data_IF_032543237114
#
_entry.id   IF_032543237114
#
_cell.length_a   1.000
_cell.length_b   1.000
_cell.length_c   1.000
_cell.angle_alpha   90.00
_cell.angle_beta   90.00
_cell.angle_gamma   90.00
#
_symmetry.space_group_name_H-M   'P 1'
#
loop_
_entity.id
_entity.type
_entity.pdbx_description
1 polymer ?
#
# COMPACT_ATOMS: atom_id res chain seq x y z
N UNK A 1 -13.45 -82.51 9.69
CA UNK A 1 -12.30 -82.06 9.19
C UNK A 1 -13.16 -81.12 8.48
N UNK A 2 -13.05 -79.54 9.09
CA UNK A 2 -12.82 -78.51 8.82
C UNK A 2 -11.82 -77.03 9.89
N UNK A 3 -11.09 -76.53 8.51
CA UNK A 3 -9.82 -76.14 9.20
C UNK A 3 -10.34 -74.48 8.90
N UNK A 4 -10.37 -73.25 10.26
CA UNK A 4 -10.23 -72.15 10.20
C UNK A 4 -9.08 -71.62 10.42
N UNK A 5 -8.44 -71.20 9.21
CA UNK A 5 -7.41 -70.38 9.01
C UNK A 5 -7.60 -69.10 10.06
N UNK A 6 -6.52 -68.41 10.44
CA UNK A 6 -5.97 -67.18 11.50
C UNK A 6 -5.44 -65.88 10.14
N UNK A 7 -6.14 -65.09 9.90
CA UNK A 7 -5.79 -64.01 9.12
C UNK A 7 -4.70 -63.34 9.99
N UNK A 8 -3.33 -62.80 9.33
CA UNK A 8 -2.64 -61.91 10.09
C UNK A 8 -2.98 -60.21 9.91
N UNK A 9 -3.26 -59.37 10.97
CA UNK A 9 -3.50 -57.92 10.85
C UNK A 9 -2.51 -57.40 10.36
N UNK A 10 -1.80 -56.68 9.17
CA UNK A 10 -0.76 -56.10 8.44
C UNK A 10 -1.03 -54.52 9.15
N UNK A 11 -0.56 -54.20 10.11
CA UNK A 11 -0.61 -52.46 10.22
C UNK A 11 -0.18 -52.15 9.68
N UNK A 12 -0.33 -50.96 8.71
CA UNK A 12 0.16 -49.94 7.69
C UNK A 12 0.16 -48.70 8.81
N UNK A 13 1.77 -49.19 8.52
CA UNK A 13 2.25 -47.17 9.56
C UNK A 13 2.22 -46.10 8.19
N UNK A 14 1.19 -45.31 8.20
CA UNK A 14 1.26 -44.39 7.65
C UNK A 14 2.57 -43.40 7.80
N UNK A 15 3.30 -43.00 6.89
CA UNK A 15 4.08 -42.21 7.81
C UNK A 15 3.38 -40.80 6.97
N UNK A 16 3.18 -39.48 7.93
CA UNK A 16 3.02 -39.02 7.96
C UNK A 16 3.98 -37.38 7.68
N UNK A 17 4.17 -36.89 5.90
CA UNK A 17 5.32 -36.49 5.74
C UNK A 17 4.30 -35.22 6.17
N UNK A 18 5.50 -34.01 7.09
CA UNK A 18 4.68 -32.47 7.67
C UNK A 18 4.92 -31.56 5.91
N UNK A 19 3.79 -31.42 5.67
CA UNK A 19 3.84 -30.45 4.81
C UNK A 19 4.22 -29.01 5.57
N UNK A 20 5.32 -28.82 5.00
CA UNK A 20 6.00 -27.45 5.20
C UNK A 20 5.41 -26.28 4.93
N UNK A 21 4.04 -25.55 5.03
CA UNK A 21 3.81 -24.09 4.27
C UNK A 21 4.82 -22.88 4.94
N UNK A 22 5.60 -23.14 4.16
CA UNK A 22 6.68 -22.39 3.52
C UNK A 22 6.36 -21.62 2.96
N UNK A 23 4.79 -20.64 3.04
CA UNK A 23 4.97 -19.21 2.33
C UNK A 23 4.03 -18.40 3.13
N UNK A 24 4.59 -18.38 4.94
CA UNK A 24 4.08 -17.56 5.59
C UNK A 24 5.24 -16.49 5.82
N UNK A 25 4.80 -14.98 5.98
CA UNK A 25 5.09 -13.40 6.83
C UNK A 25 5.66 -13.76 7.97
N UNK A 26 6.68 -13.36 8.05
CA UNK A 26 7.26 -13.03 9.16
C UNK A 26 7.09 -11.97 9.82
N UNK A 27 7.26 -11.95 11.04
CA UNK A 27 7.08 -10.78 11.88
C UNK A 27 7.86 -10.66 13.41
N UNK A 28 8.48 -9.61 13.60
CA UNK A 28 9.50 -10.08 15.13
C UNK A 28 9.41 -8.55 15.60
N UNK A 29 9.90 -8.73 16.66
CA UNK A 29 9.65 -7.72 17.83
C UNK A 29 10.82 -6.95 17.52
N UNK A 30 11.10 -5.33 17.26
CA UNK A 30 12.58 -4.72 16.64
C UNK A 30 12.47 -3.50 17.76
N UNK A 31 13.55 -3.43 18.40
CA UNK A 31 13.79 -2.10 19.63
C UNK A 31 14.13 -1.12 18.37
N UNK A 32 13.47 0.23 18.54
CA UNK A 32 13.01 1.43 18.11
C UNK A 32 13.94 2.32 18.96
N UNK A 33 14.60 3.63 18.77
CA UNK A 33 14.53 4.89 19.65
C UNK A 33 13.72 6.25 18.91
N UNK A 34 12.99 6.61 19.44
CA UNK A 34 12.77 8.01 19.27
C UNK A 34 13.32 8.85 19.28
N UNK A 35 13.31 9.23 17.58
CA UNK A 35 14.43 10.64 17.57
C UNK A 35 14.06 11.79 18.04
N UNK A 36 12.79 12.05 18.62
CA UNK A 36 12.06 13.25 19.22
C UNK A 36 12.51 13.47 20.96
N UNK A 37 12.06 11.97 21.90
CA UNK A 37 12.21 11.97 22.72
C UNK A 37 13.47 11.01 23.86
N UNK A 38 14.08 10.38 22.53
CA UNK A 38 15.10 9.41 22.87
C UNK A 38 14.52 8.27 23.36
N UNK A 39 13.31 8.10 23.63
CA UNK A 39 12.76 6.90 24.12
C UNK A 39 12.64 5.65 23.55
N UNK A 40 13.18 4.38 24.37
CA UNK A 40 13.45 3.16 23.41
C UNK A 40 11.81 2.36 23.71
N UNK A 41 11.48 1.67 22.28
CA UNK A 41 10.33 0.82 21.97
C UNK A 41 10.56 0.11 21.86
N UNK A 42 9.49 -0.62 21.86
CA UNK A 42 9.65 -2.18 20.25
C UNK A 42 8.24 -2.17 19.45
N UNK A 43 8.63 -2.08 18.62
CA UNK A 43 7.30 -2.81 17.75
C UNK A 43 7.39 -3.95 16.76
N UNK A 44 6.42 -4.48 16.58
CA UNK A 44 6.36 -5.59 15.72
C UNK A 44 6.21 -5.07 14.41
N UNK A 45 7.54 -5.71 13.43
CA UNK A 45 8.05 -5.27 12.47
C UNK A 45 7.81 -6.51 11.49
N UNK A 46 6.85 -6.79 10.06
CA UNK A 46 7.45 -7.45 9.32
C UNK A 46 8.47 -7.42 8.61
N UNK A 47 9.28 -8.60 8.78
CA UNK A 47 10.88 -8.98 7.80
C UNK A 47 10.42 -9.52 6.88
N UNK A 48 9.48 -10.67 6.33
CA UNK A 48 9.62 -11.01 5.13
C UNK A 48 7.88 -11.44 4.88
N UNK A 49 7.53 -11.50 3.69
CA UNK A 49 6.45 -11.64 3.19
C UNK A 49 6.92 -12.34 0.84
N UNK A 50 5.93 -12.65 0.62
CA UNK A 50 5.94 -13.38 -0.22
C UNK A 50 4.82 -12.50 -0.95
N UNK A 51 5.08 -11.95 -2.49
CA UNK A 51 4.40 -11.35 -3.12
C UNK A 51 3.91 -11.71 -4.45
N UNK A 52 2.87 -12.22 -4.96
CA UNK A 52 2.73 -12.84 -6.35
C UNK A 52 2.02 -11.59 -7.44
N UNK A 53 2.06 -10.52 -7.04
CA UNK A 53 1.60 -9.58 -8.26
C UNK A 53 1.08 -8.20 -7.29
N UNK A 54 0.43 -7.20 -8.00
CA UNK A 54 0.74 -5.79 -7.60
C UNK A 54 -0.79 -5.25 -7.96
N UNK A 55 -1.98 -4.75 -7.46
CA UNK A 55 -2.95 -4.46 -7.85
C UNK A 55 -2.78 -3.29 -8.55
N UNK A 56 -3.46 -2.50 -9.63
CA UNK A 56 -3.24 -0.85 -10.34
C UNK A 56 -3.32 -0.05 -9.51
N UNK A 57 -3.93 -0.13 -8.19
CA UNK A 57 -3.32 1.03 -7.33
C UNK A 57 -2.27 0.87 -6.23
N UNK A 58 -1.53 0.04 -7.13
CA UNK A 58 -0.05 -0.41 -6.78
C UNK A 58 0.31 -1.12 -5.27
N UNK A 59 -0.72 -1.42 -4.55
CA UNK A 59 -0.55 -2.17 -3.27
C UNK A 59 -0.39 -3.97 -3.70
N UNK A 60 0.71 -4.63 -3.09
CA UNK A 60 1.38 -5.81 -3.73
C UNK A 60 0.18 -6.87 -2.48
N UNK A 61 -0.02 -8.37 -3.52
CA UNK A 61 -1.01 -9.35 -3.34
C UNK A 61 0.03 -10.02 -2.94
N UNK A 62 -0.26 -11.05 -1.70
CA UNK A 62 0.45 -12.32 -1.27
C UNK A 62 -0.01 -12.32 0.33
N UNK A 63 0.82 -13.36 0.97
CA UNK A 63 1.15 -13.20 2.26
C UNK A 63 2.61 -12.84 2.97
N UNK A 64 2.12 -11.30 3.52
CA UNK A 64 2.52 -10.25 2.87
C UNK A 64 2.18 -9.11 3.84
N UNK A 65 2.12 -8.40 5.06
CA UNK A 65 1.81 -7.03 5.46
C UNK A 65 1.88 -6.10 4.47
N UNK A 66 0.77 -5.96 3.85
CA UNK A 66 0.93 -4.52 2.44
C UNK A 66 -0.75 -3.61 3.68
N UNK A 67 -0.27 -2.54 3.78
CA UNK A 67 1.13 -1.90 4.37
C UNK A 67 1.72 -2.36 5.37
N UNK A 68 2.68 -1.83 5.43
CA UNK A 68 3.59 -2.47 6.52
C UNK A 68 3.51 -1.96 7.63
N UNK A 69 2.66 -1.90 8.19
CA UNK A 69 2.79 -0.94 9.97
C UNK A 69 3.83 0.18 10.37
N UNK A 70 4.15 1.13 10.67
CA UNK A 70 5.20 1.78 10.99
C UNK A 70 5.39 1.62 12.36
N UNK A 71 6.32 1.95 12.57
CA UNK A 71 6.85 2.19 13.98
C UNK A 71 6.32 2.89 14.28
N UNK A 72 5.88 3.56 15.76
CA UNK A 72 5.18 5.01 16.41
C UNK A 72 5.75 5.08 17.62
N UNK A 73 6.49 6.20 17.96
CA UNK A 73 6.98 6.95 19.57
C UNK A 73 5.86 6.72 19.83
N UNK A 74 5.81 6.36 21.25
CA UNK A 74 5.07 6.08 22.19
C UNK A 74 4.13 7.12 22.95
N UNK A 75 5.13 8.06 23.73
CA UNK A 75 5.20 9.56 24.19
C UNK A 75 4.83 10.68 23.21
N UNK A 76 5.17 10.98 21.71
CA UNK A 76 4.35 12.15 21.07
C UNK A 76 4.04 11.35 19.67
N UNK A 77 3.96 9.79 19.28
CA UNK A 77 3.07 9.80 18.45
C UNK A 77 3.46 10.03 17.28
N UNK A 78 4.83 9.88 17.16
CA UNK A 78 5.86 10.56 15.75
C UNK A 78 5.76 8.85 14.75
N UNK A 79 5.59 9.04 14.11
CA UNK A 79 5.61 7.91 13.03
C UNK A 79 7.05 7.75 12.40
N UNK A 80 7.58 6.74 12.19
CA UNK A 80 8.84 6.17 11.85
C UNK A 80 8.50 5.53 10.41
N UNK A 81 8.40 6.14 9.48
CA UNK A 81 8.15 6.39 7.93
C UNK A 81 9.29 5.76 6.89
N UNK A 82 10.51 7.00 7.79
CA UNK A 82 11.49 7.11 6.76
C UNK A 82 12.93 6.37 7.85
N UNK A 83 13.91 5.49 8.01
CA UNK A 83 14.91 5.48 8.52
C UNK A 83 15.40 6.03 9.65
N UNK A 84 15.17 6.09 10.67
CA UNK A 84 15.86 7.48 11.88
C UNK A 84 17.51 7.58 11.75
N UNK A 85 18.24 6.58 11.24
CA UNK A 85 19.51 7.34 11.17
C UNK A 85 19.50 7.67 9.66
N UNK A 86 18.55 8.52 8.68
CA UNK A 86 18.90 9.06 8.24
C UNK A 86 18.08 10.21 8.16
N UNK A 87 18.05 10.84 9.54
CA UNK A 87 17.12 12.15 10.28
C UNK A 87 18.51 12.87 10.57
N UNK A 88 18.59 14.24 9.85
CA UNK A 88 19.46 15.60 10.36
C UNK A 88 18.95 16.07 11.85
N UNK A 89 19.89 16.97 12.14
CA UNK A 89 19.59 17.58 13.56
C UNK A 89 18.39 18.66 12.94
N UNK A 90 18.52 18.84 12.03
CA UNK A 90 17.41 19.92 11.68
C UNK A 90 15.61 19.53 11.22
N UNK A 91 16.05 18.23 10.22
CA UNK A 91 14.52 17.65 10.19
C UNK A 91 14.25 17.24 11.78
N UNK A 92 14.98 16.56 12.93
CA UNK A 92 14.81 16.34 13.79
C UNK A 92 14.20 17.56 14.82
N UNK A 93 14.87 18.99 14.86
CA UNK A 93 14.47 20.23 15.40
C UNK A 93 13.01 20.21 14.66
N UNK A 94 12.58 20.55 13.58
CA UNK A 94 11.26 20.51 12.64
C UNK A 94 10.37 19.60 13.53
N UNK A 95 10.82 18.58 13.42
CA UNK A 95 9.90 17.49 13.61
C UNK A 95 9.26 17.90 15.28
N UNK A 96 10.21 18.17 15.92
CA UNK A 96 10.27 18.18 17.45
C UNK A 96 9.06 19.54 17.60
N UNK A 97 9.35 20.38 16.72
CA UNK A 97 8.18 21.62 16.15
C UNK A 97 6.85 21.09 16.11
N UNK A 98 7.00 20.38 14.93
CA UNK A 98 5.52 19.78 14.46
C UNK A 98 5.21 19.11 15.57
N UNK A 99 5.11 18.01 16.22
CA UNK A 99 4.84 17.54 17.01
C UNK A 99 3.87 17.77 18.10
N UNK A 100 4.33 19.25 18.56
CA UNK A 100 3.59 20.04 19.54
C UNK A 100 3.25 21.30 19.65
N UNK A 101 2.54 20.83 18.47
CA UNK A 101 1.50 21.63 17.27
C UNK A 101 -0.19 20.90 17.46
N UNK A 102 -0.97 21.81 18.00
CA UNK A 102 -2.47 21.00 18.14
C UNK A 102 -2.95 20.37 16.41
N UNK A 103 -2.76 20.68 15.52
CA UNK A 103 -3.00 20.04 14.24
C UNK A 103 -1.76 18.72 14.01
N UNK A 104 -0.90 18.52 14.75
CA UNK A 104 -0.53 17.48 14.54
C UNK A 104 -1.51 16.41 15.35
N UNK A 105 -1.97 16.70 16.62
CA UNK A 105 -2.02 16.00 17.55
C UNK A 105 -3.80 15.69 17.15
N UNK A 106 -4.22 16.57 16.25
CA UNK A 106 -6.06 16.22 15.63
C UNK A 106 -5.73 15.31 14.56
N UNK A 107 -4.38 15.32 13.62
CA UNK A 107 -4.35 14.14 12.67
C UNK A 107 -3.93 12.84 13.17
N UNK A 108 -3.09 13.14 14.60
CA UNK A 108 -2.59 11.60 15.21
C UNK A 108 -3.70 11.34 15.54
N UNK A 109 -4.47 11.67 16.41
CA UNK A 109 -5.47 11.17 16.98
C UNK A 109 -7.23 10.74 16.36
N UNK A 110 -6.93 11.52 14.89
CA UNK A 110 -8.17 11.41 14.10
C UNK A 110 -7.83 10.01 12.57
N UNK A 111 -6.50 9.57 12.61
CA UNK A 111 -6.49 9.22 11.52
C UNK A 111 -5.40 8.25 11.40
N UNK A 112 -4.78 7.18 10.46
CA UNK A 112 -3.82 6.25 10.57
C UNK A 112 -2.78 6.21 10.40
N UNK A 113 -1.57 5.51 10.70
CA UNK A 113 -0.04 6.20 10.92
C UNK A 113 0.53 6.21 9.77
N UNK A 114 -0.12 5.68 8.51
CA UNK A 114 0.48 6.27 7.00
C UNK A 114 -0.35 7.39 6.84
N UNK A 115 -1.36 8.03 7.23
CA UNK A 115 -1.91 9.11 6.95
C UNK A 115 -1.16 10.27 7.34
N UNK A 116 -0.62 10.52 9.09
CA UNK A 116 0.15 10.87 9.97
C UNK A 116 1.26 10.88 8.96
N UNK A 117 2.20 9.78 8.45
CA UNK A 117 3.05 10.15 8.03
C UNK A 117 3.36 10.94 6.66
N UNK A 118 1.94 10.66 5.85
CA UNK A 118 1.30 11.92 4.53
C UNK A 118 2.05 13.25 5.16
N UNK A 119 0.76 13.18 6.40
CA UNK A 119 0.71 14.69 6.61
C UNK A 119 2.42 15.11 7.19
N UNK A 120 2.83 14.31 7.79
CA UNK A 120 4.35 14.94 8.35
C UNK A 120 5.05 14.83 7.31
N UNK A 121 5.22 13.90 6.04
CA UNK A 121 6.03 14.03 4.72
C UNK A 121 5.62 15.39 4.24
N UNK A 122 4.89 15.20 3.82
CA UNK A 122 4.28 17.35 3.67
C UNK A 122 4.47 18.24 4.25
N UNK A 123 4.14 18.73 5.17
CA UNK A 123 4.93 19.45 5.94
C UNK A 123 6.22 19.48 6.25
N UNK A 124 7.15 18.59 6.19
CA UNK A 124 8.55 18.40 5.87
C UNK A 124 9.28 18.69 5.04
N UNK A 125 8.68 19.01 3.80
CA UNK A 125 9.19 19.18 2.57
C UNK A 125 9.46 17.56 1.47
N UNK A 126 8.92 16.67 2.31
CA UNK A 126 9.05 15.52 1.30
C UNK A 126 8.44 15.63 -0.17
N UNK A 127 8.98 15.05 -0.59
CA UNK A 127 9.29 14.69 -2.62
C UNK A 127 7.46 14.13 -2.54
N UNK A 128 6.94 14.96 -3.84
CA UNK A 128 6.03 14.04 -4.00
C UNK A 128 5.70 13.27 -4.01
N UNK A 129 6.47 11.98 -4.56
CA UNK A 129 6.15 10.74 -4.49
C UNK A 129 6.15 10.25 -3.36
N UNK A 130 6.76 10.30 -2.15
CA UNK A 130 6.64 9.61 -1.06
C UNK A 130 5.45 10.33 -0.30
N UNK A 131 4.70 11.17 -0.67
CA UNK A 131 3.45 11.83 -0.20
C UNK A 131 2.57 11.24 -0.81
N UNK A 132 2.33 11.06 -1.69
CA UNK A 132 1.29 10.12 -2.67
C UNK A 132 1.40 8.36 -2.39
N UNK A 133 2.79 8.22 -2.05
CA UNK A 133 3.10 6.59 -1.79
C UNK A 133 2.28 6.23 0.07
N UNK A 134 2.72 7.17 0.45
CA UNK A 134 2.20 7.65 1.77
C UNK A 134 0.58 7.11 2.06
N UNK A 135 -0.35 8.30 1.48
CA UNK A 135 -1.78 8.43 1.40
C UNK A 135 -2.07 7.30 0.29
N UNK A 136 -1.72 6.47 -0.32
CA UNK A 136 -1.64 5.31 -1.13
C UNK A 136 -2.20 4.12 0.11
N UNK A 137 -0.54 4.15 1.09
CA UNK A 137 -1.40 3.21 2.07
C UNK A 137 -2.00 3.29 2.89
N UNK A 138 -2.18 4.58 3.59
CA UNK A 138 -3.14 5.14 4.28
C UNK A 138 -4.46 4.47 3.47
N UNK A 139 -5.06 4.72 2.34
CA UNK A 139 -6.14 3.70 1.55
C UNK A 139 -6.14 3.07 2.19
N UNK A 140 -4.71 1.87 1.54
CA UNK A 140 -5.07 0.02 1.98
C UNK A 140 -5.65 -0.06 3.74
N UNK A 141 -4.32 0.78 4.59
CA UNK A 141 -4.98 0.68 5.79
C UNK A 141 -6.00 0.66 6.23
N UNK A 142 -6.86 1.46 5.48
CA UNK A 142 -8.70 1.94 5.41
C UNK A 142 -9.68 0.88 4.95
N UNK A 143 -9.12 0.21 4.07
CA UNK A 143 -9.72 -0.42 3.44
C UNK A 143 -11.19 -1.34 4.26
N UNK A 144 -12.25 -1.35 3.97
CA UNK A 144 -13.57 -1.83 4.49
C UNK A 144 -13.90 -0.62 5.68
N UNK A 145 -13.28 0.38 5.40
CA UNK A 145 -13.54 1.52 7.18
C UNK A 145 -14.32 2.44 5.61
N UNK A 146 -15.37 2.62 5.38
CA UNK A 146 -16.07 3.10 4.91
C UNK A 146 -15.34 4.24 4.41
N UNK A 147 -15.91 5.90 4.90
CA UNK A 147 -16.10 7.06 4.30
C UNK A 147 -14.01 7.40 4.33
N UNK A 148 -13.33 6.58 5.53
CA UNK A 148 -12.03 6.89 5.75
C UNK A 148 -10.82 6.15 4.58
N UNK A 149 -11.80 5.42 3.79
CA UNK A 149 -10.90 4.75 2.32
C UNK A 149 -11.01 5.66 1.55
N UNK A 150 -12.07 6.15 1.54
CA UNK A 150 -12.53 7.13 0.36
C UNK A 150 -11.60 8.62 0.46
N UNK A 151 -11.92 9.08 1.53
CA UNK A 151 -11.05 10.03 2.22
C UNK A 151 -9.29 10.08 1.58
N UNK A 152 -8.95 8.72 1.94
CA UNK A 152 -7.62 8.91 1.87
C UNK A 152 -6.96 8.66 0.34
N UNK A 153 -8.37 7.89 -0.23
CA UNK A 153 -8.03 7.70 -2.00
C UNK A 153 -7.81 8.95 -3.03
N UNK A 154 -9.09 10.14 -2.19
CA UNK A 154 -9.53 11.30 -2.56
C UNK A 154 -8.30 12.23 -2.59
N UNK A 155 -7.35 12.18 -1.52
CA UNK A 155 -6.21 12.96 -0.62
C UNK A 155 -5.02 12.66 -2.12
N UNK A 156 -5.07 10.96 -2.45
CA UNK A 156 -3.48 10.41 -2.81
C UNK A 156 -3.95 10.88 -4.28
N UNK A 157 -5.28 11.27 -4.72
CA UNK A 157 -5.54 11.28 -6.34
C UNK A 157 -5.13 12.69 -6.12
N UNK A 158 -5.81 13.62 -5.33
CA UNK A 158 -5.25 15.14 -4.96
C UNK A 158 -3.63 15.36 -5.08
N UNK A 159 -3.25 14.63 -4.24
CA UNK A 159 -1.79 15.18 -4.61
C UNK A 159 -1.10 14.33 -5.34
N UNK A 160 -1.35 13.61 -6.24
CA UNK A 160 -0.54 12.98 -7.71
C UNK A 160 -1.27 14.01 -8.92
N UNK A 161 -2.66 14.45 -9.16
CA UNK A 161 -2.79 15.20 -9.95
C UNK A 161 -2.13 16.41 -9.85
N UNK A 162 -1.72 17.19 -9.03
CA UNK A 162 -0.75 18.17 -8.63
C UNK A 162 0.57 18.16 -9.06
N UNK A 163 1.23 16.68 -8.62
CA UNK A 163 2.29 16.09 -9.06
C UNK A 163 2.66 15.86 -10.41
N UNK A 164 1.56 15.21 -11.31
CA UNK A 164 1.56 15.27 -12.67
C UNK A 164 1.11 16.98 -13.38
N UNK A 165 0.67 17.71 -12.93
CA UNK A 165 0.27 18.95 -13.74
C UNK A 165 1.30 19.99 -13.62
N UNK A 166 2.57 19.48 -12.70
CA UNK A 166 4.00 20.36 -12.24
C UNK A 166 4.98 19.47 -13.36
N UNK A 167 5.11 18.84 -14.19
CA UNK A 167 6.10 17.78 -14.76
C UNK A 167 6.02 18.34 -16.02
N UNK A 168 7.10 18.83 -17.08
CA UNK A 168 6.96 18.90 -18.63
C UNK A 168 6.95 18.29 -19.25
N UNK A 169 7.27 17.15 -18.71
CA UNK A 169 7.45 15.42 -19.81
C UNK A 169 6.22 14.85 -19.76
N UNK A 170 5.51 14.29 -20.63
CA UNK A 170 4.72 12.99 -20.71
C UNK A 170 5.36 11.77 -21.05
N UNK A 171 5.99 11.14 -20.26
CA UNK A 171 6.84 9.98 -20.17
C UNK A 171 6.19 9.08 -19.52
N UNK A 172 6.36 7.94 -20.19
CA UNK A 172 6.15 6.64 -19.38
C UNK A 172 5.98 6.75 -17.65
N UNK A 173 6.55 7.14 -17.42
CA UNK A 173 6.24 7.25 -15.62
C UNK A 173 5.13 8.45 -15.55
N UNK A 174 5.10 9.08 -16.55
CA UNK A 174 4.01 9.70 -16.11
C UNK A 174 2.62 9.63 -16.89
N UNK A 175 2.24 8.27 -17.86
CA UNK A 175 1.62 7.63 -18.38
C UNK A 175 1.17 6.79 -17.17
N UNK A 176 1.95 6.02 -16.40
CA UNK A 176 1.62 4.89 -15.55
C UNK A 176 1.00 5.99 -14.22
N UNK A 177 1.47 6.69 -14.23
CA UNK A 177 0.84 8.08 -12.94
C UNK A 177 -0.83 8.17 -13.30
N UNK A 178 -0.79 8.23 -14.60
CA UNK A 178 -2.32 9.01 -15.54
C UNK A 178 -3.32 7.44 -15.24
N UNK A 179 -2.70 6.49 -15.60
CA UNK A 179 -3.06 5.34 -14.99
C UNK A 179 -3.63 4.91 -13.43
N UNK A 180 -2.62 5.31 -12.99
CA UNK A 180 -2.86 5.10 -11.13
C UNK A 180 -3.66 5.89 -10.43
N UNK A 181 -3.84 7.38 -11.52
CA UNK A 181 -4.87 8.48 -10.76
C UNK A 181 -6.26 8.01 -11.06
N UNK A 182 -6.47 7.57 -12.51
CA UNK A 182 -7.52 6.94 -12.70
C UNK A 182 -8.35 5.78 -11.71
N UNK A 183 -7.57 4.79 -11.65
CA UNK A 183 -7.70 4.04 -10.71
C UNK A 183 -8.08 4.33 -9.15
N UNK A 184 -7.29 5.49 -8.55
CA UNK A 184 -7.69 5.69 -7.18
C UNK A 184 -8.90 6.53 -7.52
N UNK A 185 -9.14 7.42 -8.13
CA UNK A 185 -10.22 8.40 -8.56
C UNK A 185 -11.82 7.31 -8.77
N UNK A 186 -10.94 6.33 -9.41
CA UNK A 186 -12.32 5.36 -9.61
C UNK A 186 -13.08 4.31 -8.48
N UNK A 187 -11.82 4.01 -7.59
CA UNK A 187 -12.01 2.98 -6.20
C UNK A 187 -12.85 4.44 -5.47
N UNK A 188 -12.52 5.36 -5.75
CA UNK A 188 -13.33 6.29 -4.44
C UNK A 188 -14.64 7.00 -4.95
N UNK A 189 -15.27 6.21 -6.24
CA UNK A 189 -16.65 6.28 -7.03
C UNK A 189 -16.83 7.45 -7.53
N UNK A 190 -15.22 8.18 -7.87
CA UNK A 190 -15.48 9.50 -8.65
C UNK A 190 -15.42 8.94 -9.82
N UNK A 191 -16.61 8.52 -10.75
CA UNK A 191 -16.11 7.90 -11.66
C UNK A 191 -16.32 8.81 -13.24
N UNK A 192 -16.71 10.19 -12.81
CA UNK A 192 -16.24 11.04 -14.28
C UNK A 192 -14.56 11.40 -13.82
N UNK A 193 -14.45 11.95 -13.23
CA UNK A 193 -13.12 12.52 -12.90
C UNK A 193 -12.03 11.20 -13.38
N UNK A 194 -12.66 10.01 -13.31
CA UNK A 194 -11.57 8.50 -13.24
C UNK A 194 -11.64 8.62 -14.75
N UNK A 195 -12.46 8.56 -15.37
CA UNK A 195 -12.76 8.67 -16.84
C UNK A 195 -12.11 9.93 -17.84
N UNK A 196 -12.41 11.27 -17.27
CA UNK A 196 -11.12 12.11 -17.79
C UNK A 196 -9.83 12.26 -17.49
N UNK A 197 -9.46 11.29 -16.68
CA UNK A 197 -8.03 11.25 -16.13
C UNK A 197 -7.19 10.28 -17.38
N UNK A 198 -8.12 9.42 -17.82
CA UNK A 198 -8.02 8.69 -19.24
C UNK A 198 -7.87 8.88 -20.49
N UNK A 199 -9.47 10.31 -20.63
CA UNK A 199 -9.62 10.66 -21.91
C UNK A 199 -8.31 11.65 -22.20
N UNK A 200 -8.01 12.53 -21.20
CA UNK A 200 -6.79 13.65 -21.34
C UNK A 200 -5.73 13.30 -21.25
N UNK A 201 -5.07 11.71 -21.32
CA UNK A 201 -3.93 11.25 -22.00
C UNK A 201 -3.80 10.95 -23.29
N UNK A 202 -3.00 11.22 -23.92
CA UNK A 202 -2.87 10.89 -25.43
C UNK A 202 -2.54 9.39 -25.37
N UNK A 203 -4.25 8.94 -26.26
CA UNK A 203 -4.19 7.35 -26.69
C UNK A 203 -3.11 6.80 -27.38
N UNK A 204 -2.27 6.97 -28.43
CA UNK A 204 -1.43 6.64 -28.77
C UNK A 204 -0.23 6.09 -27.66
N UNK A 205 0.09 7.18 -27.00
CA UNK A 205 1.06 6.98 -26.34
C UNK A 205 0.68 6.01 -24.88
N UNK A 206 -0.60 6.37 -24.68
CA UNK A 206 -1.04 5.16 -23.64
C UNK A 206 -0.54 3.91 -24.24
N UNK A 207 -1.53 3.74 -25.10
CA UNK A 207 -1.82 2.54 -25.73
C UNK A 207 -0.37 1.83 -26.03
N UNK A 208 0.74 2.66 -26.55
CA UNK A 208 1.71 2.22 -26.97
C UNK A 208 2.61 1.95 -25.51
N UNK A 209 2.62 2.63 -24.44
CA UNK A 209 2.69 2.07 -23.56
C UNK A 209 2.39 0.84 -22.53
N UNK A 210 1.07 0.73 -22.98
CA UNK A 210 0.42 -0.85 -22.14
C UNK A 210 0.90 -2.04 -22.77
N UNK A 211 0.76 -1.46 -24.54
CA UNK A 211 1.23 -2.87 -25.42
C UNK A 211 2.76 -3.51 -24.91
N UNK A 212 3.67 -2.58 -23.98
CA UNK A 212 4.63 -3.19 -23.95
C UNK A 212 4.35 -4.03 -22.53
N UNK A 213 3.32 -4.06 -21.96
CA UNK A 213 3.12 -4.31 -20.53
C UNK A 213 1.74 -5.40 -20.46
N UNK A 214 2.17 -6.59 -21.32
CA UNK A 214 0.67 -7.52 -21.28
C UNK A 214 -0.05 -7.27 -19.91
N UNK A 215 0.26 -7.68 -19.20
CA UNK A 215 -0.55 -7.72 -17.41
C UNK A 215 -1.14 -5.99 -17.52
N UNK A 216 -0.32 -4.93 -17.26
CA UNK A 216 -0.87 -3.94 -17.82
C UNK A 216 -1.99 -3.20 -18.44
N UNK A 217 -1.89 -4.07 -19.60
CA UNK A 217 -2.70 -3.94 -20.76
C UNK A 217 -4.18 -4.28 -20.61
N UNK A 218 -4.40 -5.52 -19.80
CA UNK A 218 -5.53 -6.15 -19.20
C UNK A 218 -5.87 -5.61 -18.16
N UNK A 219 -5.19 -5.38 -17.32
CA UNK A 219 -5.82 -3.84 -16.12
C UNK A 219 -6.02 -3.04 -16.23
N UNK A 220 -5.83 -2.08 -17.41
CA UNK A 220 -6.32 -0.71 -18.24
C UNK A 220 -7.48 -1.20 -19.06
N UNK A 221 -7.73 -2.56 -19.63
CA UNK A 221 -9.16 -2.74 -20.52
C UNK A 221 -9.89 -2.92 -19.05
N UNK A 222 -10.05 -3.52 -17.89
CA UNK A 222 -10.46 -3.64 -16.79
C UNK A 222 -10.75 -2.16 -16.10
N UNK A 223 -10.39 -1.59 -15.83
CA UNK A 223 -10.09 -0.03 -15.41
C UNK A 223 -11.47 0.34 -16.68
N UNK A 224 -11.13 0.44 -17.50
CA UNK A 224 -11.98 1.16 -18.40
C UNK A 224 -13.80 1.09 -18.32
N UNK A 225 -13.29 -0.58 -17.98
CA UNK A 225 -14.77 -1.40 -17.64
C UNK A 225 -15.37 -1.15 -16.46
N UNK A 226 -14.58 -0.53 -15.32
CA UNK A 226 -15.35 -1.00 -14.45
C UNK A 226 -16.09 0.78 -13.76
N UNK A 227 -15.08 1.64 -14.58
CA UNK A 227 -15.71 3.10 -14.95
C UNK A 227 -17.02 2.63 -15.12
N UNK A 228 -17.04 2.13 -16.12
CA UNK A 228 -18.52 2.59 -17.03
C UNK A 228 -19.55 2.00 -16.32
N UNK A 229 -19.13 0.55 -15.12
CA UNK A 229 -20.56 -0.20 -14.57
C UNK A 229 -20.15 0.38 -13.45
N UNK A 230 -19.56 1.80 -13.15
CA UNK A 230 -20.03 1.91 -11.52
C UNK A 230 -19.16 1.17 -10.59
N UNK A 231 -17.88 0.33 -10.83
CA UNK A 231 -17.86 -0.51 -9.82
C UNK A 231 -16.58 0.13 -9.00
N UNK A 232 -16.42 0.04 -7.64
CA UNK A 232 -15.48 0.73 -7.13
C UNK A 232 -14.29 -0.31 -6.31
N UNK A 233 -14.49 -1.71 -6.47
CA UNK A 233 -13.57 -3.10 -5.74
C UNK A 233 -12.45 -2.83 -6.68
N UNK A 234 -11.34 -2.46 -6.19
CA UNK A 234 -9.52 -2.34 -6.59
C UNK A 234 -9.80 -3.82 -7.62
N UNK A 235 -8.67 -3.30 -8.76
CA UNK A 235 -8.34 -4.30 -9.63
C UNK A 235 -7.08 -4.72 -9.28
N UNK A 236 -7.18 -6.45 -9.51
CA UNK A 236 -5.76 -7.39 -9.38
C UNK A 236 -5.46 -7.95 -10.71
N UNK A 237 -4.17 -8.15 -10.84
CA UNK A 237 -3.88 -8.55 -11.89
C UNK A 237 -4.58 -10.22 -12.36
N UNK A 238 -4.54 -10.30 -13.42
CA UNK A 238 -5.47 -11.59 -14.44
C UNK A 238 -4.98 -12.70 -13.26
N UNK A 239 -5.49 -14.04 -12.81
CA UNK A 239 -4.49 -15.36 -12.48
C UNK A 239 -4.19 -16.08 -13.62
N UNK A 240 -2.58 -16.54 -13.62
CA UNK A 240 -2.06 -16.91 -14.28
C UNK A 240 -2.41 -18.42 -14.72
#
# INVERSE_FOLDING_TARGET
MIHRFAAPALLACALIVPVSDAAARRDVMIEYTCPIDGQVFKAMTPISGTSFGTRLDGRRIGPIAVPFPYPVCPGNGFVLYRDSKTLDADYIARAKALVATEDYRRVRDGDNSHFLAAWIAERMGGDQSIVVGLLRQAAWAAEGKGDKHTAYLRAAAAKLRAWQASQAERNEAWLHRQIVLAELLRQAGDFNEARRALDDTPRDALDAYVDKHAVLKEMVAELRRRIDRGETMPISPPRS
#
